data_IF_272112702805
#
_entry.id   IF_272112702805
#
_cell.length_a   1.000
_cell.length_b   1.000
_cell.length_c   1.000
_cell.angle_alpha   90.00
_cell.angle_beta   90.00
_cell.angle_gamma   90.00
#
_symmetry.space_group_name_H-M   'P 1'
#
loop_
_entity.id
_entity.type
_entity.pdbx_description
1 polymer ?
#
# COMPACT_ATOMS: atom_id res chain seq x y z
N UNK A 1 -31.23 20.94 32.94
CA UNK A 1 -31.78 21.47 32.56
C UNK A 1 -33.10 21.26 32.03
N UNK A 2 -33.77 20.12 31.29
CA UNK A 2 -34.85 19.27 31.14
C UNK A 2 -35.56 18.89 32.38
N UNK A 3 -35.01 18.42 33.44
CA UNK A 3 -35.34 17.94 35.03
C UNK A 3 -35.66 18.95 35.43
N UNK A 4 -35.44 20.34 35.35
CA UNK A 4 -35.69 21.45 36.33
C UNK A 4 -36.81 22.44 35.44
N UNK A 5 -37.16 21.66 34.52
CA UNK A 5 -37.88 22.47 33.52
C UNK A 5 -39.33 21.74 33.89
N UNK A 6 -38.84 20.76 34.67
CA UNK A 6 -40.12 19.81 35.19
C UNK A 6 -39.78 19.79 36.54
N UNK A 7 -39.72 20.86 37.27
CA UNK A 7 -39.94 21.12 38.54
C UNK A 7 -39.15 19.75 39.56
N UNK A 8 -38.16 18.66 39.37
CA UNK A 8 -37.63 17.80 39.79
C UNK A 8 -36.07 18.16 39.77
N UNK A 9 -35.79 18.46 41.50
CA UNK A 9 -34.61 18.69 41.71
C UNK A 9 -33.51 17.79 41.37
N UNK A 10 -32.51 18.02 41.55
CA UNK A 10 -31.00 16.42 41.26
C UNK A 10 -30.05 17.34 42.50
N UNK A 11 -29.80 16.55 43.45
CA UNK A 11 -29.20 16.58 44.40
C UNK A 11 -27.93 15.82 44.33
N UNK A 12 -27.06 16.92 43.87
CA UNK A 12 -25.57 16.07 44.04
C UNK A 12 -24.75 15.97 45.42
N UNK A 13 -25.00 15.11 46.03
CA UNK A 13 -24.47 14.69 47.30
C UNK A 13 -23.42 15.62 47.67
N UNK A 14 -22.24 15.03 46.64
CA UNK A 14 -20.68 14.99 47.42
C UNK A 14 -20.11 16.75 46.97
N UNK A 15 -20.77 17.52 46.03
CA UNK A 15 -20.54 19.22 45.90
C UNK A 15 -21.76 19.54 46.88
N UNK A 16 -22.97 19.20 47.55
CA UNK A 16 -23.65 19.58 47.81
C UNK A 16 -24.59 20.79 47.37
N UNK A 17 -25.08 20.65 46.26
CA UNK A 17 -25.59 21.23 44.92
C UNK A 17 -26.80 20.73 44.86
N UNK A 18 -28.22 21.66 44.98
CA UNK A 18 -29.61 21.28 44.54
C UNK A 18 -29.59 21.84 43.15
N UNK A 19 -29.92 21.12 41.67
CA UNK A 19 -30.36 22.37 40.80
C UNK A 19 -31.61 23.25 41.08
N UNK A 20 -32.65 22.86 41.97
CA UNK A 20 -33.45 23.82 42.16
C UNK A 20 -33.18 25.42 42.18
N UNK A 21 -32.07 25.94 43.06
CA UNK A 21 -31.51 26.61 43.24
C UNK A 21 -30.90 27.39 42.58
N UNK A 22 -31.43 28.47 42.54
CA UNK A 22 -30.71 30.25 41.40
C UNK A 22 -29.20 29.95 40.94
N UNK A 23 -28.36 29.27 42.40
CA UNK A 23 -26.75 29.59 42.45
C UNK A 23 -26.37 28.33 41.65
N UNK A 24 -27.22 26.83 41.45
CA UNK A 24 -26.82 25.38 40.95
C UNK A 24 -26.22 26.24 39.31
N UNK A 25 -26.93 26.46 38.84
CA UNK A 25 -26.57 26.49 37.20
C UNK A 25 -25.31 26.97 36.82
N UNK A 26 -25.06 28.31 37.72
CA UNK A 26 -23.61 28.86 37.60
C UNK A 26 -22.49 27.81 38.06
N UNK A 27 -22.83 27.03 39.20
CA UNK A 27 -21.75 25.83 40.40
C UNK A 27 -21.69 24.89 39.17
N UNK A 28 -22.60 24.52 38.73
CA UNK A 28 -22.98 23.19 38.04
C UNK A 28 -21.84 23.45 36.30
N UNK A 29 -21.88 24.82 35.89
CA UNK A 29 -21.39 25.20 35.02
C UNK A 29 -19.17 25.01 34.67
N UNK A 30 -19.37 25.62 36.02
CA UNK A 30 -18.14 26.53 36.54
C UNK A 30 -17.45 24.94 37.09
N UNK A 31 -18.11 24.03 37.86
CA UNK A 31 -17.78 22.25 38.31
C UNK A 31 -17.23 22.08 36.44
N UNK A 32 -18.21 21.87 35.62
CA UNK A 32 -18.25 21.35 34.24
C UNK A 32 -16.94 22.00 33.59
N UNK A 33 -16.27 22.87 33.51
CA UNK A 33 -15.74 23.72 32.85
C UNK A 33 -14.34 23.05 33.71
N UNK A 34 -14.16 23.35 34.76
CA UNK A 34 -13.09 22.51 35.50
C UNK A 34 -12.34 20.88 35.65
N UNK A 35 -14.21 20.25 35.31
CA UNK A 35 -13.89 18.22 35.07
C UNK A 35 -12.98 18.60 33.33
N UNK A 36 -13.72 19.50 32.41
CA UNK A 36 -13.21 19.55 31.29
C UNK A 36 -11.46 19.82 31.36
N UNK A 37 -11.41 21.30 31.93
CA UNK A 37 -9.97 21.99 31.65
C UNK A 37 -8.82 20.96 32.60
N UNK A 38 -9.51 20.20 33.06
CA UNK A 38 -8.46 18.71 34.35
C UNK A 38 -8.91 17.62 33.15
N UNK A 39 -9.30 17.45 32.20
CA UNK A 39 -9.36 16.16 30.86
C UNK A 39 -8.39 16.62 29.96
N UNK A 40 -8.30 17.78 29.47
CA UNK A 40 -7.42 18.52 28.39
C UNK A 40 -5.93 18.34 28.87
N UNK A 41 -5.73 19.03 30.33
CA UNK A 41 -5.04 18.84 30.97
C UNK A 41 -4.27 17.48 31.01
N UNK A 42 -4.70 16.70 31.47
CA UNK A 42 -4.31 15.15 31.55
C UNK A 42 -3.81 14.73 30.17
N UNK A 43 -4.94 14.97 29.15
CA UNK A 43 -4.54 14.41 28.11
C UNK A 43 -3.37 15.26 27.17
N UNK A 44 -3.14 15.82 27.01
CA UNK A 44 -2.02 16.82 27.10
C UNK A 44 -1.05 16.23 27.38
N UNK A 45 -0.50 16.01 28.79
CA UNK A 45 0.31 15.26 29.38
C UNK A 45 0.98 13.79 28.94
N UNK A 46 -0.31 13.66 28.88
CA UNK A 46 0.08 11.82 28.72
C UNK A 46 0.19 11.96 26.94
N UNK A 47 0.05 13.02 25.90
CA UNK A 47 0.38 12.93 24.99
C UNK A 47 1.53 13.51 24.50
N UNK A 48 1.88 14.86 25.66
CA UNK A 48 3.73 15.15 25.66
C UNK A 48 4.65 13.82 26.10
N UNK A 49 4.09 12.88 26.74
CA UNK A 49 5.06 11.67 27.47
C UNK A 49 5.09 10.67 26.20
N UNK A 50 4.18 10.66 25.75
CA UNK A 50 4.12 9.63 24.44
C UNK A 50 4.89 10.11 23.04
N UNK A 51 4.85 11.19 23.21
CA UNK A 51 5.78 11.75 21.89
C UNK A 51 6.98 11.99 22.49
N UNK A 52 7.58 12.11 23.80
CA UNK A 52 8.38 12.31 24.16
C UNK A 52 9.84 10.99 24.16
N UNK A 53 9.11 9.72 24.41
CA UNK A 53 9.08 8.41 24.32
C UNK A 53 9.62 7.94 22.87
N UNK A 54 8.57 8.22 21.84
CA UNK A 54 9.02 8.12 20.70
C UNK A 54 10.28 8.81 19.74
N UNK A 55 10.24 10.22 20.40
CA UNK A 55 11.39 10.92 19.77
C UNK A 55 12.78 10.32 20.39
N UNK A 56 12.98 9.70 21.95
CA UNK A 56 13.77 8.99 22.48
C UNK A 56 13.71 7.50 21.72
N UNK A 57 13.39 7.38 21.01
CA UNK A 57 13.04 5.82 20.10
C UNK A 57 12.54 4.75 21.20
N UNK A 58 11.79 4.79 22.18
CA UNK A 58 11.03 3.87 23.39
C UNK A 58 9.60 4.02 22.61
N UNK A 59 9.53 2.42 21.58
CA UNK A 59 7.73 2.02 21.47
C UNK A 59 7.92 1.20 21.72
N UNK A 60 6.46 0.68 22.00
CA UNK A 60 6.21 -0.81 22.77
C UNK A 60 5.00 -0.84 21.70
N UNK A 61 5.11 -2.17 21.68
CA UNK A 61 3.97 -2.95 20.88
C UNK A 61 2.56 -2.72 21.79
N UNK A 62 1.33 -1.80 21.33
CA UNK A 62 0.41 -1.75 21.98
C UNK A 62 -0.96 -3.16 21.90
N UNK A 63 -0.48 -3.77 20.95
CA UNK A 63 -1.16 -5.34 20.33
C UNK A 63 -0.25 -6.12 19.94
N UNK A 64 -0.65 -7.39 19.45
CA UNK A 64 -0.53 -8.18 18.89
C UNK A 64 -0.46 -8.38 17.26
N UNK A 65 0.48 -8.32 16.68
CA UNK A 65 0.33 -8.51 14.99
C UNK A 65 0.90 -9.46 14.82
N UNK A 66 -0.69 -10.21 13.84
CA UNK A 66 -0.40 -11.21 13.41
C UNK A 66 1.36 -11.74 12.70
N UNK A 67 1.85 -12.59 12.95
CA UNK A 67 3.55 -12.87 13.24
C UNK A 67 4.22 -12.40 14.64
N UNK A 68 3.82 -11.96 15.34
CA UNK A 68 4.03 -11.37 16.13
C UNK A 68 3.22 -11.38 17.43
N UNK A 69 3.87 -11.78 18.97
CA UNK A 69 3.20 -11.41 20.22
C UNK A 69 3.81 -10.92 20.95
N UNK A 70 3.26 -10.13 21.63
CA UNK A 70 4.26 -9.02 22.28
C UNK A 70 4.19 -9.72 23.70
N UNK A 71 5.47 -9.23 24.25
CA UNK A 71 5.77 -10.38 25.71
C UNK A 71 6.97 -9.05 26.10
N UNK A 72 5.70 -8.50 27.87
CA UNK A 72 6.23 -7.43 27.97
C UNK A 72 6.61 -6.19 27.15
N UNK A 73 7.34 -5.63 27.18
CA UNK A 73 7.86 -4.53 26.55
C UNK A 73 8.39 -4.53 25.20
N UNK A 74 8.60 -5.89 24.64
CA UNK A 74 9.02 -6.13 23.82
C UNK A 74 8.19 -7.04 22.79
N UNK A 75 8.58 -7.79 21.33
CA UNK A 75 7.51 -8.75 20.57
C UNK A 75 8.29 -10.26 20.38
N UNK A 76 7.82 -11.67 20.29
CA UNK A 76 8.94 -12.37 19.77
C UNK A 76 7.83 -13.05 18.55
N UNK A 77 8.03 -13.32 17.44
CA UNK A 77 8.17 -13.75 16.58
C UNK A 77 6.85 -15.39 16.62
N UNK A 78 5.68 -15.34 16.06
CA UNK A 78 5.30 -16.71 16.37
C UNK A 78 5.23 -17.19 14.84
N UNK A 79 6.29 -17.81 14.92
CA UNK A 79 7.07 -19.34 13.52
C UNK A 79 5.93 -19.21 12.46
N UNK A 80 4.31 -20.01 13.22
CA UNK A 80 3.59 -20.58 12.78
C UNK A 80 3.01 -19.44 11.64
N UNK A 81 2.57 -18.29 12.26
CA UNK A 81 1.92 -16.98 11.21
C UNK A 81 3.20 -16.44 10.54
N UNK A 82 4.18 -16.20 11.19
CA UNK A 82 5.61 -15.57 10.46
C UNK A 82 5.53 -16.47 9.33
N UNK A 83 5.77 -17.97 9.05
CA UNK A 83 5.75 -18.70 7.83
C UNK A 83 4.70 -18.22 6.45
N UNK A 84 3.68 -17.95 7.05
CA UNK A 84 2.46 -17.74 6.32
C UNK A 84 2.58 -15.90 5.64
N UNK A 85 3.51 -14.98 6.54
CA UNK A 85 3.65 -13.61 6.07
C UNK A 85 4.74 -13.83 5.25
N UNK A 86 5.62 -14.92 5.28
CA UNK A 86 6.98 -14.96 3.92
C UNK A 86 5.93 -15.62 3.04
N UNK A 87 5.31 -16.91 3.34
CA UNK A 87 4.48 -17.27 1.72
C UNK A 87 3.71 -15.77 1.29
N UNK A 88 2.99 -15.10 1.81
CA UNK A 88 2.39 -14.01 1.15
C UNK A 88 2.76 -13.28 0.63
N UNK A 89 3.81 -12.85 0.99
CA UNK A 89 5.26 -11.65 0.34
C UNK A 89 5.81 -12.43 -1.00
N UNK A 90 6.00 -13.85 -0.64
CA UNK A 90 6.84 -14.67 -1.77
C UNK A 90 5.60 -15.09 -3.00
N UNK A 91 4.36 -15.07 -2.80
CA UNK A 91 3.80 -15.17 -3.40
C UNK A 91 2.88 -13.85 -4.46
N UNK A 92 3.28 -12.90 -3.68
CA UNK A 92 2.63 -11.68 -3.96
C UNK A 92 3.55 -11.50 -5.18
N UNK A 93 5.01 -11.45 -4.90
CA UNK A 93 6.14 -11.52 -5.62
C UNK A 93 6.55 -12.18 -6.82
N UNK A 94 5.99 -13.22 -6.27
CA UNK A 94 5.97 -14.23 -7.73
C UNK A 94 4.75 -13.49 -9.07
N UNK A 95 4.26 -12.85 -8.41
CA UNK A 95 3.08 -12.29 -9.79
C UNK A 95 1.49 -12.53 -9.27
N UNK A 96 1.49 -13.03 -8.03
CA UNK A 96 0.16 -13.45 -7.71
C UNK A 96 -0.75 -12.30 -7.47
N UNK A 97 -2.02 -12.14 -7.95
CA UNK A 97 -3.46 -11.41 -7.17
C UNK A 97 -3.51 -11.71 -5.97
N UNK A 98 -4.06 -10.17 -4.98
CA UNK A 98 -4.15 -10.21 -4.02
C UNK A 98 -5.38 -11.52 -3.61
N UNK A 99 -6.21 -11.73 -4.57
CA UNK A 99 -7.82 -12.22 -4.38
C UNK A 99 -7.08 -13.66 -4.57
N UNK A 100 -6.30 -14.08 -5.47
CA UNK A 100 -5.61 -15.01 -5.61
C UNK A 100 -4.88 -16.11 -4.52
N UNK A 101 -4.22 -15.20 -3.60
CA UNK A 101 -3.86 -15.12 -2.59
C UNK A 101 -4.41 -15.48 -1.40
N UNK A 102 -5.47 -14.79 -1.32
CA UNK A 102 -6.65 -14.65 -0.29
C UNK A 102 -7.69 -16.04 -0.32
N UNK A 103 -7.92 -16.92 -1.98
CA UNK A 103 -8.22 -17.85 -1.90
C UNK A 103 -7.93 -19.02 -1.29
N UNK A 104 -6.37 -19.07 -2.15
CA UNK A 104 -5.57 -20.18 -1.48
C UNK A 104 -5.54 -19.80 0.28
N UNK A 105 -5.42 -19.22 0.88
CA UNK A 105 -5.32 -19.30 2.48
C UNK A 105 -7.09 -19.70 2.82
N UNK A 106 -7.81 -19.18 2.54
CA UNK A 106 -8.87 -19.38 2.63
C UNK A 106 -9.26 -20.76 2.32
N UNK A 107 -9.02 -21.63 1.22
CA UNK A 107 -9.33 -22.73 1.04
C UNK A 107 -8.61 -23.91 2.12
N UNK A 108 -7.19 -23.42 2.24
CA UNK A 108 -6.40 -24.26 3.27
C UNK A 108 -6.76 -23.98 5.02
N UNK A 109 -7.90 -22.61 4.57
CA UNK A 109 -8.45 -23.20 6.81
C UNK A 109 -7.68 -22.13 7.49
N UNK A 110 -6.60 -21.33 7.19
CA UNK A 110 -5.62 -20.53 7.18
C UNK A 110 -6.96 -19.04 7.81
N UNK A 111 -6.48 -19.58 9.62
CA UNK A 111 -6.97 -18.17 10.26
C UNK A 111 -6.41 -17.10 10.19
N UNK A 112 -7.28 -15.65 9.72
CA UNK A 112 -6.42 -14.09 9.48
C UNK A 112 -6.87 -13.23 10.54
N UNK A 113 -5.88 -12.61 10.52
CA UNK A 113 -5.68 -11.81 11.77
C UNK A 113 -7.17 -10.84 12.60
N UNK A 114 -6.46 -11.37 13.83
CA UNK A 114 -7.79 -10.92 14.74
C UNK A 114 -8.74 -12.25 14.92
N UNK A 115 -8.14 -13.54 14.94
CA UNK A 115 -8.80 -15.18 14.74
C UNK A 115 -10.01 -14.85 13.68
N UNK A 116 -10.50 -13.91 12.49
CA UNK A 116 -10.87 -13.83 11.87
C UNK A 116 -10.91 -15.43 10.93
N UNK A 117 -12.32 -15.97 10.33
CA UNK A 117 -12.05 -17.16 9.60
C UNK A 117 -11.89 -17.02 8.26
N UNK A 118 -11.95 -15.15 7.75
CA UNK A 118 -11.88 -15.30 6.08
C UNK A 118 -10.80 -14.15 5.96
N UNK A 119 -9.62 -14.39 5.54
CA UNK A 119 -8.76 -13.54 4.26
C UNK A 119 -9.59 -12.48 3.05
N UNK A 120 -9.06 -11.03 3.75
CA UNK A 120 -9.91 -10.28 2.38
C UNK A 120 -8.41 -9.68 1.35
N UNK A 121 -8.61 -9.11 0.72
CA UNK A 121 -7.45 -8.52 0.12
C UNK A 121 -7.05 -6.98 0.59
N UNK A 122 -7.80 -6.55 1.31
CA UNK A 122 -7.27 -5.59 2.38
C UNK A 122 -6.99 -5.66 3.80
N UNK A 123 -6.72 -7.22 3.78
CA UNK A 123 -6.16 -7.33 4.80
C UNK A 123 -4.67 -7.40 4.49
N UNK A 124 -4.53 -7.86 2.94
CA UNK A 124 -3.37 -8.45 2.33
C UNK A 124 -2.30 -7.45 2.35
N UNK A 125 -3.34 -6.40 1.94
CA UNK A 125 -2.72 -4.92 1.56
C UNK A 125 -2.23 -4.28 2.62
N UNK A 126 -2.54 -4.55 3.93
CA UNK A 126 -2.14 -4.09 5.06
C UNK A 126 -1.02 -4.30 5.43
N UNK A 127 -1.09 -5.70 5.56
CA UNK A 127 -0.04 -6.89 5.40
C UNK A 127 1.32 -6.39 5.13
N UNK A 128 1.21 -6.08 3.33
CA UNK A 128 2.42 -6.17 2.91
C UNK A 128 2.98 -4.24 2.76
N UNK A 129 2.20 -3.69 3.39
CA UNK A 129 2.85 -2.30 3.29
C UNK A 129 3.29 -2.10 5.08
N UNK A 130 2.96 -2.67 6.01
CA UNK A 130 3.65 -2.60 7.25
C UNK A 130 4.83 -2.79 7.20
N UNK A 131 5.61 -1.84 7.47
CA UNK A 131 7.15 -2.15 7.97
C UNK A 131 7.90 -2.45 9.09
N UNK A 132 6.63 -3.35 9.96
CA UNK A 132 7.02 -4.21 10.74
C UNK A 132 7.69 -5.27 10.81
N UNK A 133 7.24 -5.85 9.47
CA UNK A 133 7.95 -7.16 9.12
C UNK A 133 8.95 -6.71 8.84
N UNK A 134 9.76 -5.86 8.48
CA UNK A 134 11.07 -5.57 7.96
C UNK A 134 11.81 -5.08 9.29
N UNK A 135 11.29 -5.49 10.71
CA UNK A 135 11.66 -5.11 12.00
C UNK A 135 12.08 -3.70 12.14
N UNK A 136 11.04 -2.76 11.72
CA UNK A 136 11.17 -1.55 11.56
C UNK A 136 10.42 -0.53 12.29
N UNK A 137 9.86 0.29 12.69
CA UNK A 137 8.66 1.23 13.30
C UNK A 137 8.51 2.27 12.90
N UNK A 138 7.20 3.00 12.00
CA UNK A 138 6.79 4.67 12.29
C UNK A 138 6.22 5.04 13.19
N UNK A 139 6.49 5.85 14.22
CA UNK A 139 5.49 6.62 14.94
C UNK A 139 4.58 7.21 14.74
N UNK A 140 3.90 7.98 15.24
CA UNK A 140 3.02 9.07 15.22
C UNK A 140 1.77 9.04 13.03
N UNK A 141 1.88 7.80 13.11
CA UNK A 141 1.23 7.33 11.76
C UNK A 141 -0.65 8.63 11.95
N UNK A 142 -1.33 8.31 13.24
CA UNK A 142 -2.22 9.07 13.15
C UNK A 142 -2.11 9.67 14.54
N UNK A 143 -3.32 10.71 14.67
CA UNK A 143 -3.26 11.81 15.76
C UNK A 143 -4.62 12.08 16.41
N UNK A 144 -5.00 12.04 17.67
CA UNK A 144 -6.55 11.91 17.71
C UNK A 144 -6.46 14.01 17.60
N UNK A 145 -7.41 14.65 16.77
CA UNK A 145 -7.54 15.84 16.71
C UNK A 145 -8.46 16.49 17.45
N UNK A 146 -9.18 15.56 17.82
CA UNK A 146 -10.45 16.40 19.08
C UNK A 146 -10.40 15.52 19.95
N UNK A 147 -9.99 16.44 21.19
CA UNK A 147 -10.39 15.35 22.68
C UNK A 147 -12.10 14.96 23.47
N UNK A 148 -12.81 15.72 22.83
CA UNK A 148 -14.34 15.26 23.37
C UNK A 148 -14.75 14.31 22.46
N UNK A 149 -14.39 14.27 21.32
CA UNK A 149 -14.65 13.23 19.91
C UNK A 149 -13.65 12.08 20.20
N UNK A 150 -12.84 11.90 20.04
CA UNK A 150 -12.25 11.37 20.48
C UNK A 150 -11.57 10.82 18.85
N UNK A 151 -11.55 11.85 18.43
CA UNK A 151 -11.66 11.81 16.27
C UNK A 151 -9.80 11.32 15.52
N UNK A 152 -9.41 10.22 15.21
CA UNK A 152 -8.61 10.06 15.03
C UNK A 152 -8.20 10.13 13.39
N UNK A 153 -7.18 11.13 13.26
CA UNK A 153 -6.84 11.85 11.75
C UNK A 153 -5.54 10.81 11.18
N UNK A 154 -5.15 10.91 10.18
CA UNK A 154 -4.18 10.35 9.74
C UNK A 154 -2.81 11.58 9.75
N UNK A 155 -1.65 11.42 9.92
CA UNK A 155 -0.63 12.49 10.03
C UNK A 155 -0.48 12.23 8.57
N UNK A 156 -0.11 13.54 8.16
CA UNK A 156 0.52 13.72 6.74
C UNK A 156 1.26 14.89 6.53
N UNK A 157 2.07 15.15 8.00
CA UNK A 157 2.98 16.30 7.95
C UNK A 157 3.01 17.21 9.20
N UNK A 158 1.75 17.40 9.57
CA UNK A 158 1.24 18.32 10.66
C UNK A 158 1.70 17.86 12.26
N UNK A 159 2.33 16.47 12.32
CA UNK A 159 3.08 16.02 13.40
C UNK A 159 4.14 14.92 13.09
N UNK A 160 5.67 15.84 13.76
CA UNK A 160 6.93 15.06 13.78
C UNK A 160 6.61 13.26 13.41
N UNK A 161 6.91 12.76 12.05
CA UNK A 161 6.97 11.38 12.70
C UNK A 161 8.54 10.69 13.14
N UNK A 162 8.44 9.75 13.83
CA UNK A 162 10.11 9.14 13.98
C UNK A 162 10.03 7.55 13.69
N UNK A 163 11.17 7.63 12.49
CA UNK A 163 11.43 6.22 11.76
C UNK A 163 12.83 5.67 12.52
N UNK A 164 12.59 4.61 13.31
CA UNK A 164 13.00 3.83 13.49
C UNK A 164 13.69 2.97 13.39
N UNK A 165 14.42 2.20 12.56
CA UNK A 165 15.43 0.98 12.32
C UNK A 165 15.71 0.06 13.32
N UNK A 166 15.11 -1.52 12.50
CA UNK A 166 15.85 -2.75 13.21
C UNK A 166 15.26 -2.40 14.86
N UNK A 167 14.15 -2.15 14.82
CA UNK A 167 13.53 -2.23 16.44
C UNK A 167 13.21 -3.30 16.97
N UNK A 168 12.94 -4.24 16.34
CA UNK A 168 12.75 -5.55 17.06
C UNK A 168 13.01 -6.60 15.56
N UNK A 169 13.12 -8.43 15.92
CA UNK A 169 13.46 -9.41 14.90
C UNK A 169 12.58 -9.25 13.46
N UNK A 170 13.22 -9.08 12.56
CA UNK A 170 12.73 -8.56 10.72
C UNK A 170 12.14 -10.57 10.90
N UNK A 171 10.89 -10.74 10.37
CA UNK A 171 9.96 -11.94 9.80
C UNK A 171 10.38 -12.07 8.12
N UNK A 172 10.49 -11.12 7.49
CA UNK A 172 10.99 -10.58 5.99
C UNK A 172 12.04 -9.42 5.92
N UNK A 173 13.03 -10.21 5.29
CA UNK A 173 14.20 -9.74 4.98
C UNK A 173 14.18 -8.25 4.22
N UNK A 174 14.54 -7.28 4.89
CA UNK A 174 14.59 -5.85 4.63
C UNK A 174 14.47 -5.84 2.92
N UNK A 175 15.54 -6.43 2.05
CA UNK A 175 15.68 -6.09 0.62
C UNK A 175 14.45 -6.69 0.25
N UNK A 176 14.13 -7.74 0.63
CA UNK A 176 12.95 -8.49 0.25
C UNK A 176 11.78 -7.78 0.29
N UNK A 177 11.74 -7.01 1.15
CA UNK A 177 10.51 -6.25 1.49
C UNK A 177 10.36 -5.03 0.62
N UNK A 178 11.67 -4.13 0.55
CA UNK A 178 11.81 -2.93 -0.37
C UNK A 178 11.46 -3.29 -1.97
N UNK A 179 12.25 -4.70 -2.48
CA UNK A 179 11.72 -5.29 -3.82
C UNK A 179 10.04 -5.44 -4.21
N UNK A 180 9.45 -6.08 -2.88
CA UNK A 180 8.22 -6.17 -2.77
C UNK A 180 6.98 -4.93 -2.43
N UNK A 181 7.46 -3.81 -1.97
CA UNK A 181 6.90 -2.33 -2.09
C UNK A 181 7.36 -1.52 -3.74
N UNK A 182 8.34 -1.96 -4.42
CA UNK A 182 8.54 -1.17 -5.42
C UNK A 182 7.57 -2.33 -6.59
N UNK A 183 7.29 -3.43 -6.03
CA UNK A 183 6.68 -4.08 -7.10
C UNK A 183 4.66 -4.08 -6.62
N UNK A 184 4.83 -3.65 -5.87
CA UNK A 184 3.72 -2.85 -5.32
C UNK A 184 3.18 -1.47 -5.73
N UNK A 185 4.19 -0.89 -5.33
CA UNK A 185 3.95 0.45 -6.28
C UNK A 185 3.64 0.66 -7.49
N UNK A 186 4.78 -0.75 -8.60
CA UNK A 186 4.46 -0.87 -10.00
C UNK A 186 3.33 -1.46 -10.35
N UNK A 187 2.66 -2.26 -9.41
CA UNK A 187 1.18 -2.79 -10.04
C UNK A 187 -0.12 -1.78 -9.87
N UNK A 188 0.78 -0.24 -8.76
CA UNK A 188 -0.57 0.43 -8.11
C UNK A 188 -0.81 1.51 -9.53
N UNK A 189 0.89 2.02 -9.60
CA UNK A 189 1.26 2.94 -10.69
C UNK A 189 0.11 3.11 -11.55
N UNK A 190 -0.47 4.57 -11.51
CA UNK A 190 -1.58 5.14 -11.83
C UNK A 190 -1.11 5.10 -13.81
N UNK A 191 -0.96 4.12 -15.04
CA UNK A 191 -0.62 4.54 -16.41
C UNK A 191 -1.65 5.82 -16.38
N UNK A 192 -0.66 7.28 -16.89
CA UNK A 192 -1.14 8.47 -17.26
C UNK A 192 -1.36 8.06 -18.62
N UNK A 193 -2.22 8.06 -19.41
CA UNK A 193 -2.90 7.56 -20.64
C UNK A 193 -3.00 9.72 -21.23
N UNK A 194 -2.15 9.99 -21.83
CA UNK A 194 -2.31 11.36 -22.14
C UNK A 194 -3.17 11.12 -23.79
N UNK A 195 -4.21 11.73 -23.39
CA UNK A 195 -5.05 11.96 -24.57
C UNK A 195 -5.18 13.07 -24.66
N UNK A 196 -5.12 13.35 -26.26
CA UNK A 196 -5.21 15.28 -26.42
C UNK A 196 -4.24 16.10 -26.43
N UNK A 197 -3.53 16.13 -25.47
CA UNK A 197 -2.48 16.57 -24.06
C UNK A 197 -3.04 16.55 -23.10
N UNK A 198 -4.46 16.22 -22.49
CA UNK A 198 -4.98 15.77 -21.56
C UNK A 198 -4.45 14.81 -20.48
N UNK A 199 -4.18 14.67 -19.29
CA UNK A 199 -3.72 13.07 -18.58
C UNK A 199 -5.29 13.06 -17.88
N UNK A 200 -5.90 12.05 -19.04
CA UNK A 200 -6.62 10.97 -18.08
C UNK A 200 -6.04 10.02 -17.16
N UNK A 201 -6.41 9.52 -16.60
CA UNK A 201 -6.40 8.26 -15.24
C UNK A 201 -7.12 7.24 -15.95
N UNK A 202 -6.71 6.29 -16.19
CA UNK A 202 -7.41 4.85 -16.57
C UNK A 202 -7.55 3.84 -15.27
N UNK A 203 -8.51 3.72 -15.10
CA UNK A 203 -8.31 2.65 -13.99
C UNK A 203 -8.49 1.36 -14.77
N UNK A 204 -7.11 0.62 -14.73
CA UNK A 204 -7.22 -1.10 -15.29
C UNK A 204 -8.64 -1.14 -14.53
N UNK A 205 -9.41 -2.19 -15.64
CA UNK A 205 -10.54 -2.72 -15.16
C UNK A 205 -10.40 -4.12 -14.82
N UNK A 206 -9.64 -4.58 -14.92
CA UNK A 206 -8.87 -5.86 -15.63
C UNK A 206 -7.35 -6.34 -14.97
N UNK A 207 -7.53 -7.55 -14.42
CA UNK A 207 -6.52 -8.38 -13.46
C UNK A 207 -5.25 -8.50 -14.41
N UNK A 208 -4.24 -8.52 -13.88
CA UNK A 208 -3.31 -8.79 -14.80
C UNK A 208 -3.01 -10.52 -15.09
N UNK A 209 -3.95 -11.52 -15.02
CA UNK A 209 -3.62 -12.56 -15.11
C UNK A 209 -3.39 -12.94 -16.44
N UNK A 210 -3.24 -12.29 -17.81
CA UNK A 210 -2.72 -12.25 -19.12
C UNK A 210 -1.12 -12.00 -19.03
N UNK A 211 -0.18 -12.72 -19.53
CA UNK A 211 1.60 -11.90 -19.56
C UNK A 211 1.72 -10.80 -20.38
N UNK A 212 0.37 -10.52 -21.40
CA UNK A 212 0.38 -9.36 -22.27
C UNK A 212 -0.34 -8.27 -21.67
N UNK A 213 -1.15 -8.41 -20.55
CA UNK A 213 -1.93 -7.40 -19.84
C UNK A 213 -0.86 -6.28 -19.74
N UNK A 214 -1.16 -5.09 -20.08
CA UNK A 214 -0.93 -3.60 -20.03
C UNK A 214 0.88 -3.62 -20.35
N UNK A 215 1.21 -4.71 -21.21
CA UNK A 215 2.68 -4.46 -21.73
C UNK A 215 2.32 -3.92 -23.53
N UNK A 216 1.31 -4.18 -23.65
CA UNK A 216 0.71 -3.76 -25.33
C UNK A 216 0.19 -2.98 -24.88
N UNK A 217 0.84 -1.42 -25.80
CA UNK A 217 0.23 -0.10 -26.06
C UNK A 217 -0.09 0.35 -27.47
N UNK A 218 -0.77 1.03 -27.77
CA UNK A 218 -1.60 1.31 -28.88
C UNK A 218 -0.24 2.27 -29.54
N UNK A 219 0.00 2.01 -30.81
CA UNK A 219 0.93 3.23 -31.22
C UNK A 219 0.17 4.51 -31.92
N UNK A 220 -1.08 4.57 -31.97
CA UNK A 220 -1.72 5.68 -32.26
C UNK A 220 -2.11 6.23 -30.78
N UNK A 221 -2.77 6.15 -30.17
CA UNK A 221 -3.42 6.62 -28.39
C UNK A 221 -2.51 6.40 -27.53
N UNK A 222 -1.72 5.61 -27.62
CA UNK A 222 -0.93 5.08 -26.76
C UNK A 222 -1.78 4.41 -25.47
N UNK A 223 -3.03 3.98 -25.40
CA UNK A 223 -4.23 3.35 -24.68
C UNK A 223 -3.19 1.78 -24.74
N UNK A 224 -3.79 0.99 -23.50
CA UNK A 224 -3.44 -0.54 -23.45
C UNK A 224 -4.31 -1.19 -24.36
N UNK A 225 -3.95 -2.21 -24.89
CA UNK A 225 -4.67 -3.49 -25.32
C UNK A 225 -5.25 -3.75 -24.75
N UNK A 226 -6.52 -4.52 -24.46
CA UNK A 226 -7.42 -5.46 -23.83
C UNK A 226 -7.74 -6.72 -24.53
N UNK A 227 -7.23 -8.00 -24.06
CA UNK A 227 -7.83 -9.24 -24.24
C UNK A 227 -9.56 -9.02 -24.59
N UNK A 228 -9.78 -9.71 -25.61
CA UNK A 228 -11.27 -9.57 -25.76
C UNK A 228 -11.08 -10.99 -26.61
N UNK A 229 -12.75 -11.37 -25.94
CA UNK A 229 -13.37 -12.73 -26.88
C UNK A 229 -13.97 -11.88 -28.05
N UNK A 230 -13.66 -12.88 -29.28
CA UNK A 230 -14.39 -12.23 -30.32
C UNK A 230 -15.51 -13.14 -30.85
N UNK A 231 -16.45 -13.50 -30.93
CA UNK A 231 -17.28 -14.74 -31.19
C UNK A 231 -17.84 -14.32 -32.82
N UNK A 232 -17.57 -15.02 -33.55
CA UNK A 232 -18.53 -14.48 -35.22
C UNK A 232 -18.66 -16.52 -35.33
N UNK A 233 -19.51 -16.14 -36.09
CA UNK A 233 -20.35 -17.72 -36.71
C UNK A 233 -20.39 -18.88 -35.78
N UNK A 234 -20.42 -18.80 -34.58
CA UNK A 234 -20.02 -19.96 -33.70
C UNK A 234 -18.75 -20.11 -32.99
N UNK A 235 -18.07 -19.72 -33.82
CA UNK A 235 -16.47 -19.47 -33.33
C UNK A 235 -16.19 -18.85 -32.59
N UNK A 236 -15.66 -18.84 -31.25
CA UNK A 236 -14.53 -17.73 -30.35
C UNK A 236 -13.31 -17.97 -31.24
N UNK A 237 -12.64 -16.64 -31.20
CA UNK A 237 -11.39 -16.04 -31.10
C UNK A 237 -10.90 -15.25 -30.28
N UNK A 238 -9.91 -15.48 -29.68
CA UNK A 238 -9.15 -14.63 -28.55
C UNK A 238 -8.31 -13.56 -29.14
N UNK A 239 -8.62 -12.07 -29.02
CA UNK A 239 -7.95 -10.87 -29.84
C UNK A 239 -8.18 -9.78 -29.13
N UNK A 240 -6.73 -8.90 -29.06
CA UNK A 240 -6.33 -7.82 -28.65
C UNK A 240 -6.56 -6.66 -29.30
N UNK A 241 -7.39 -5.93 -28.63
CA UNK A 241 -7.82 -4.22 -29.07
C UNK A 241 -7.80 -3.40 -28.14
N UNK A 242 -7.46 -2.11 -28.75
CA UNK A 242 -7.13 -0.85 -28.40
C UNK A 242 -8.27 -0.71 -27.28
N UNK A 243 -8.21 -0.40 -25.82
CA UNK A 243 -9.11 0.53 -24.63
C UNK A 243 -10.11 1.71 -25.94
N UNK A 244 -9.30 2.51 -25.98
CA UNK A 244 -9.62 3.50 -26.53
C UNK A 244 -11.19 3.24 -27.72
N UNK A 245 -10.48 2.10 -28.71
CA UNK A 245 -11.35 1.76 -29.92
C UNK A 245 -12.71 1.11 -29.69
N UNK A 246 -12.13 0.20 -28.19
CA UNK A 246 -13.41 -0.66 -27.78
C UNK A 246 -14.85 0.41 -27.02
N UNK A 247 -14.07 1.44 -26.76
CA UNK A 247 -15.42 2.25 -25.66
C UNK A 247 -15.50 3.39 -26.40
N UNK A 248 -14.83 4.19 -27.24
CA UNK A 248 -15.21 5.68 -27.93
C UNK A 248 -15.00 5.53 -30.44
N UNK A 249 -15.15 3.51 -30.16
CA UNK A 249 -14.82 3.23 -31.42
C UNK A 249 -13.66 4.30 -32.60
N UNK A 250 -13.85 3.64 -33.73
CA UNK A 250 -13.22 4.30 -34.59
C UNK A 250 -12.78 6.12 -34.67
N UNK A 251 -13.69 6.98 -33.86
CA UNK A 251 -13.74 7.88 -34.07
C UNK A 251 -12.01 8.53 -33.22
N UNK A 252 -12.22 7.94 -32.10
CA UNK A 252 -11.05 8.15 -31.89
C UNK A 252 -9.71 7.18 -31.39
N UNK A 253 -10.21 6.51 -32.39
CA UNK A 253 -8.81 5.70 -32.70
C UNK A 253 -8.87 4.92 -33.85
N UNK A 254 -8.62 5.44 -34.89
CA UNK A 254 -7.91 5.06 -36.34
C UNK A 254 -7.97 3.90 -36.79
N UNK A 255 -6.32 3.77 -36.30
CA UNK A 255 -5.30 3.02 -37.17
C UNK A 255 -5.10 1.58 -36.02
N UNK A 256 -5.62 1.59 -34.93
CA UNK A 256 -5.61 0.54 -34.33
C UNK A 256 -6.03 -0.75 -34.74
N UNK A 257 -4.72 -1.74 -35.04
CA UNK A 257 -4.94 -3.07 -35.63
C UNK A 257 -5.92 -3.92 -34.27
N UNK A 258 -7.02 -5.11 -34.70
CA UNK A 258 -6.77 -6.03 -33.89
C UNK A 258 -6.35 -7.19 -34.30
N UNK A 259 -5.68 -7.52 -33.20
CA UNK A 259 -4.19 -8.39 -33.00
C UNK A 259 -5.07 -10.10 -33.07
N UNK A 260 -4.78 -11.08 -33.38
CA UNK A 260 -4.82 -12.47 -32.60
C UNK A 260 -3.92 -12.44 -31.90
N UNK A 261 -4.85 -13.06 -30.80
CA UNK A 261 -3.36 -13.98 -29.67
C UNK A 261 -2.42 -14.95 -30.26
N UNK A 262 -2.63 -15.59 -31.05
CA UNK A 262 -1.82 -16.61 -30.98
C UNK A 262 -0.72 -15.89 -32.75
N UNK A 263 -0.97 -14.89 -33.29
CA UNK A 263 -0.36 -14.03 -34.34
C UNK A 263 0.82 -13.43 -33.37
N UNK A 264 0.45 -12.73 -32.27
CA UNK A 264 1.02 -11.96 -31.46
C UNK A 264 1.97 -12.57 -30.81
N UNK A 265 1.80 -13.86 -30.15
CA UNK A 265 2.58 -15.01 -29.60
C UNK A 265 3.54 -14.95 -30.66
N UNK A 266 3.48 -15.44 -31.63
CA UNK A 266 4.22 -15.81 -32.83
C UNK A 266 5.57 -14.91 -33.34
N UNK A 267 4.53 -13.54 -33.39
CA UNK A 267 5.42 -12.65 -33.65
C UNK A 267 6.67 -11.82 -32.39
N UNK A 268 6.37 -12.05 -30.96
CA UNK A 268 6.78 -11.93 -30.07
C UNK A 268 8.05 -12.73 -29.94
N UNK A 269 7.53 -14.42 -29.91
CA UNK A 269 8.95 -14.78 -30.36
C UNK A 269 9.49 -15.22 -31.56
N UNK A 270 9.21 -15.00 -32.54
CA UNK A 270 10.04 -14.43 -33.54
C UNK A 270 11.05 -13.61 -32.70
N UNK A 271 10.46 -12.21 -32.39
CA UNK A 271 11.46 -11.12 -32.40
C UNK A 271 12.15 -11.63 -31.30
N UNK A 272 11.72 -12.50 -30.19
CA UNK A 272 12.86 -12.76 -29.15
C UNK A 272 13.78 -13.51 -29.78
N UNK A 273 13.47 -15.03 -30.72
CA UNK A 273 14.81 -15.71 -31.32
C UNK A 273 15.83 -14.88 -31.75
N UNK A 274 15.17 -13.76 -32.39
CA UNK A 274 16.25 -13.10 -33.55
C UNK A 274 16.90 -12.26 -32.12
N UNK A 275 16.31 -11.76 -31.45
CA UNK A 275 17.24 -11.20 -30.27
C UNK A 275 18.67 -12.07 -29.60
N UNK A 276 18.29 -13.31 -29.33
CA UNK A 276 18.95 -14.04 -29.28
C UNK A 276 19.90 -14.41 -29.72
N UNK A 277 19.52 -14.54 -31.38
CA UNK A 277 20.59 -15.03 -32.86
C UNK A 277 21.90 -13.78 -32.33
N UNK A 278 21.58 -12.42 -31.94
CA UNK A 278 21.55 -11.64 -32.48
C UNK A 278 22.66 -10.91 -30.93
N UNK A 279 22.99 -12.34 -29.75
CA UNK A 279 23.01 -11.40 -28.63
C UNK A 279 24.14 -10.69 -28.28
N UNK A 280 25.12 -11.04 -28.66
CA UNK A 280 26.45 -10.11 -29.13
C UNK A 280 26.29 -8.65 -29.44
N UNK A 281 25.48 -8.18 -30.79
CA UNK A 281 25.63 -7.09 -31.30
C UNK A 281 24.13 -6.40 -30.18
N UNK A 282 23.24 -6.59 -29.84
CA UNK A 282 22.37 -6.08 -28.34
C UNK A 282 23.04 -5.51 -27.61
N UNK A 283 23.99 -6.73 -27.23
CA UNK A 283 25.18 -6.20 -25.74
C UNK A 283 25.47 -5.21 -26.01
N UNK A 284 26.09 -4.63 -27.30
CA UNK A 284 27.36 -3.74 -27.75
C UNK A 284 26.27 -2.59 -27.83
N UNK A 285 24.81 -2.22 -28.19
CA UNK A 285 23.82 -1.40 -28.56
C UNK A 285 23.68 -0.94 -26.99
N UNK A 286 23.49 -1.82 -25.98
CA UNK A 286 23.15 -1.44 -24.83
C UNK A 286 23.98 -1.13 -23.52
N UNK A 287 25.24 -1.63 -24.52
CA UNK A 287 26.53 -0.82 -23.27
C UNK A 287 26.42 0.46 -24.05
N UNK A 288 26.61 0.59 -25.89
CA UNK A 288 26.80 2.28 -25.65
C UNK A 288 25.01 3.16 -24.82
N UNK A 289 24.09 2.29 -25.26
CA UNK A 289 23.28 3.08 -24.59
C UNK A 289 23.32 3.66 -22.83
N UNK A 290 23.68 2.59 -22.37
CA UNK A 290 23.95 3.03 -20.70
C UNK A 290 25.19 3.35 -20.38
N UNK A 291 26.18 3.48 -21.51
CA UNK A 291 27.29 4.60 -21.15
C UNK A 291 26.82 5.91 -21.65
N UNK A 292 25.77 6.33 -22.65
CA UNK A 292 25.43 7.63 -22.79
C UNK A 292 24.65 8.00 -21.85
N UNK A 293 23.44 7.62 -21.47
CA UNK A 293 22.56 7.70 -19.94
C UNK A 293 23.69 8.28 -18.90
N UNK A 294 24.65 7.36 -18.47
CA UNK A 294 25.57 7.44 -17.45
C UNK A 294 26.69 8.81 -17.52
N UNK A 295 26.54 9.29 -18.92
CA UNK A 295 27.65 10.30 -19.02
C UNK A 295 26.70 11.71 -18.79
N UNK A 296 25.32 11.15 -18.73
CA UNK A 296 24.49 12.25 -18.71
C UNK A 296 23.91 12.57 -17.60
N UNK A 297 24.49 11.76 -16.39
CA UNK A 297 24.01 11.47 -15.08
C UNK A 297 25.15 11.71 -14.48
N UNK A 298 26.56 12.55 -15.17
CA UNK A 298 27.41 12.67 -13.83
C UNK A 298 28.34 11.63 -12.88
N UNK A 299 27.72 10.68 -13.20
CA UNK A 299 28.43 9.44 -12.54
C UNK A 299 29.40 9.08 -13.12
N UNK A 300 31.13 9.84 -13.49
CA UNK A 300 32.05 8.78 -13.38
C UNK A 300 32.49 7.41 -12.42
N UNK A 301 31.44 7.88 -10.82
CA UNK A 301 32.20 6.53 -9.71
C UNK A 301 31.52 5.38 -9.82
N UNK A 302 30.54 5.40 -10.57
CA UNK A 302 29.56 3.82 -10.61
C UNK A 302 30.21 2.98 -12.02
N UNK A 303 30.88 3.31 -12.88
CA UNK A 303 31.23 2.21 -14.08
C UNK A 303 32.57 1.42 -13.31
N UNK A 304 33.61 2.22 -12.99
CA UNK A 304 34.80 1.31 -12.45
C UNK A 304 34.12 0.48 -11.46
N UNK A 305 33.16 0.65 -10.95
CA UNK A 305 32.71 -0.29 -9.46
C UNK A 305 32.27 -1.34 -10.06
N UNK A 306 30.93 -1.37 -11.11
CA UNK A 306 30.51 -2.17 -12.26
C UNK A 306 31.37 -3.14 -12.86
N UNK A 307 32.18 -2.63 -13.72
CA UNK A 307 33.26 -2.89 -14.10
C UNK A 307 34.14 -4.07 -13.22
N UNK A 308 34.70 -3.98 -12.21
CA UNK A 308 35.11 -4.95 -10.92
C UNK A 308 34.45 -5.60 -10.63
N UNK A 309 33.26 -5.62 -10.77
CA UNK A 309 32.28 -6.50 -10.38
C UNK A 309 32.11 -7.92 -11.21
N UNK A 310 31.82 -7.19 -12.63
CA UNK A 310 31.76 -8.56 -13.64
C UNK A 310 33.02 -9.05 -14.05
N UNK A 311 34.19 -8.43 -13.43
CA UNK A 311 35.44 -9.13 -13.36
C UNK A 311 35.33 -10.04 -12.62
N UNK A 312 35.00 -10.19 -11.53
CA UNK A 312 34.85 -10.86 -10.33
C UNK A 312 34.18 -12.17 -10.60
N UNK A 313 32.86 -12.51 -11.38
CA UNK A 313 32.27 -13.12 -12.07
C UNK A 313 32.74 -13.66 -13.42
N UNK A 314 34.08 -13.38 -14.23
CA UNK A 314 34.73 -14.50 -15.27
C UNK A 314 35.54 -15.29 -14.49
#
# INVERSE_FOLDING_TARGET
>A
RELKALGIGVIFEKENINTLTETSEAMITIMGYFAQAESESISKNVTWGVRHAFAEGRVTFTCDIYGYHKVGDGVEIVEEEAKIIREIFETYYAGASLQSICDMLNNRGVKAPGKKDKWYPSTLMTILRNEKYKGDVITQKTFCSDLLTHRREKNTGQLPQHYITDHHAAIVEREFFDRVQAEYARRNAKKKVTYNGEEAPQKSKYSSKYALTELLVCGDCGCPYRRCTWSKNGQKKIVWRCTTRLEYGKSKCSDSPTMEEEALHRAILKALSSLVENKDEVKDELKVALGNVLIDTGTDICIAHLEAQLKEQE
#
